data_IF_538095925196
#
_entry.id   IF_538095925196
#
_cell.length_a   1.000
_cell.length_b   1.000
_cell.length_c   1.000
_cell.angle_alpha   90.00
_cell.angle_beta   90.00
_cell.angle_gamma   90.00
#
_symmetry.space_group_name_H-M   'P 1'
#
loop_
_entity.id
_entity.type
_entity.pdbx_description
1 polymer ?
#
# COMPACT_ATOMS: atom_id res chain seq x y z
N UNK A 1 -14.59 -3.93 -4.71
CA UNK A 1 -15.17 -4.98 -3.75
C UNK A 1 -13.90 -5.66 -2.85
N UNK A 2 -14.42 -5.71 -1.29
CA UNK A 2 -13.65 -6.44 -0.51
C UNK A 2 -13.97 -7.61 -0.53
N UNK A 3 -14.09 -8.78 0.10
CA UNK A 3 -14.70 -10.10 0.69
C UNK A 3 -13.95 -10.20 2.20
N UNK A 4 -14.23 -10.74 2.75
CA UNK A 4 -13.71 -11.29 3.81
C UNK A 4 -14.74 -12.67 4.11
N UNK A 5 -13.78 -13.48 3.58
CA UNK A 5 -14.49 -14.83 3.84
C UNK A 5 -14.61 -15.42 5.38
N UNK A 6 -15.57 -15.23 6.29
CA UNK A 6 -15.69 -16.34 7.23
C UNK A 6 -16.36 -17.65 7.27
N UNK A 7 -15.28 -18.68 7.42
CA UNK A 7 -15.86 -20.03 7.47
C UNK A 7 -15.79 -21.36 8.23
N UNK A 8 -16.54 -22.13 9.04
CA UNK A 8 -15.45 -22.60 9.57
C UNK A 8 -15.21 -24.33 9.03
N UNK A 9 -13.60 -23.99 9.24
CA UNK A 9 -12.55 -25.04 8.95
C UNK A 9 -12.22 -26.09 9.87
N UNK A 10 -12.58 -27.12 9.51
CA UNK A 10 -12.19 -28.44 10.89
C UNK A 10 -10.81 -29.09 10.35
N UNK A 11 -9.98 -28.51 10.83
CA UNK A 11 -8.63 -28.31 11.38
C UNK A 11 -8.19 -29.90 12.49
N UNK A 12 -6.76 -30.33 12.10
CA UNK A 12 -6.72 -31.39 13.38
C UNK A 12 -7.12 -30.85 14.81
N UNK A 13 -8.02 -30.81 15.42
CA UNK A 13 -8.18 -30.81 16.68
C UNK A 13 -8.86 -29.80 17.17
N UNK A 14 -9.60 -28.56 16.59
CA UNK A 14 -9.74 -27.30 17.02
C UNK A 14 -11.21 -27.12 15.45
N UNK A 15 -12.28 -26.43 16.20
CA UNK A 15 -13.25 -25.91 15.58
C UNK A 15 -12.90 -24.50 15.38
N UNK A 16 -12.46 -24.02 14.12
CA UNK A 16 -11.62 -22.79 13.59
C UNK A 16 -12.71 -21.71 12.82
N UNK A 17 -12.86 -20.26 13.26
CA UNK A 17 -13.37 -19.12 12.28
C UNK A 17 -12.01 -18.81 11.37
N UNK A 18 -11.92 -19.23 9.84
CA UNK A 18 -10.83 -18.44 8.94
C UNK A 18 -11.56 -17.23 8.47
N UNK A 19 -10.78 -16.42 8.63
CA UNK A 19 -11.08 -14.70 8.23
C UNK A 19 -9.89 -14.83 7.09
N UNK A 20 -10.29 -14.80 6.01
CA UNK A 20 -9.40 -14.20 4.56
C UNK A 20 -9.85 -13.32 4.14
N UNK A 21 -8.90 -12.44 3.79
CA UNK A 21 -9.16 -11.23 2.89
C UNK A 21 -8.37 -11.40 1.85
N UNK A 22 -9.44 -12.04 0.43
CA UNK A 22 -8.26 -11.82 -0.72
C UNK A 22 -8.60 -10.54 -1.15
N UNK A 23 -7.44 -9.91 -1.44
CA UNK A 23 -7.77 -9.08 -2.47
C UNK A 23 -7.77 -8.92 -3.83
N UNK A 24 -8.33 -10.76 -4.22
CA UNK A 24 -8.94 -10.62 -5.57
C UNK A 24 -9.73 -10.27 -5.98
N UNK A 25 -10.88 -9.49 -5.56
CA UNK A 25 -12.15 -9.00 -5.62
C UNK A 25 -11.28 -7.58 -6.72
N UNK A 26 -12.33 -7.54 -7.40
CA UNK A 26 -11.81 -5.98 -8.19
C UNK A 26 -12.02 -4.80 -7.35
N UNK A 27 -10.93 -3.77 -7.23
CA UNK A 27 -12.03 -2.66 -7.08
C UNK A 27 -12.72 -1.70 -7.46
N UNK A 28 -12.78 -1.80 -9.10
CA UNK A 28 -13.81 -1.01 -9.63
C UNK A 28 -15.63 -1.62 -9.51
N UNK A 29 -16.55 -0.34 -9.23
CA UNK A 29 -17.73 -1.00 -9.22
C UNK A 29 -18.26 -2.07 -10.12
N UNK A 30 -17.65 -2.34 -11.46
CA UNK A 30 -17.71 -2.93 -13.10
C UNK A 30 -17.71 -4.47 -12.59
N UNK A 31 -16.35 -5.22 -11.65
CA UNK A 31 -16.03 -5.85 -12.17
C UNK A 31 -16.20 -7.12 -10.50
N UNK A 32 -16.85 -8.02 -11.14
CA UNK A 32 -16.82 -8.67 -9.91
C UNK A 32 -15.87 -9.69 -9.75
N UNK A 33 -16.27 -11.02 -8.71
CA UNK A 33 -14.56 -12.00 -8.70
C UNK A 33 -14.09 -12.23 -9.96
N UNK A 34 -13.10 -12.56 -9.87
CA UNK A 34 -11.93 -12.86 -11.13
C UNK A 34 -12.79 -14.17 -11.43
N UNK A 35 -12.80 -14.35 -12.69
CA UNK A 35 -13.45 -15.61 -13.31
C UNK A 35 -12.65 -16.53 -14.55
N UNK A 36 -11.33 -16.05 -14.82
CA UNK A 36 -10.19 -16.97 -15.13
C UNK A 36 -9.59 -17.71 -14.50
N UNK A 37 -9.67 -18.67 -14.95
CA UNK A 37 -8.66 -19.78 -14.30
C UNK A 37 -7.73 -19.54 -13.34
N UNK A 38 -7.60 -20.22 -12.53
CA UNK A 38 -6.84 -20.45 -11.20
C UNK A 38 -5.91 -21.58 -11.62
N UNK A 39 -4.44 -21.68 -11.55
CA UNK A 39 -3.57 -22.50 -12.07
C UNK A 39 -3.84 -23.54 -10.46
N UNK A 40 -3.57 -25.27 -11.12
CA UNK A 40 -3.76 -25.97 -9.84
C UNK A 40 -5.00 -26.33 -9.40
N UNK A 41 -5.68 -25.25 -9.59
CA UNK A 41 -7.03 -25.02 -9.06
C UNK A 41 -8.42 -25.69 -10.50
N UNK A 42 -9.29 -25.88 -9.92
CA UNK A 42 -10.78 -26.67 -10.61
C UNK A 42 -11.65 -25.36 -10.93
N UNK A 43 -11.35 -25.06 -9.50
CA UNK A 43 -12.83 -23.65 -9.70
C UNK A 43 -12.20 -21.90 -9.68
N UNK A 44 -12.73 -21.14 -10.64
CA UNK A 44 -12.66 -20.14 -10.57
C UNK A 44 -12.71 -19.25 -9.43
N UNK A 45 -12.63 -17.71 -9.03
CA UNK A 45 -12.93 -16.90 -7.64
C UNK A 45 -13.89 -16.51 -7.74
N UNK A 46 -14.91 -16.63 -8.72
CA UNK A 46 -16.39 -16.19 -9.13
C UNK A 46 -17.01 -17.88 -8.67
N UNK A 47 -16.51 -18.72 -9.00
CA UNK A 47 -16.86 -19.74 -8.54
C UNK A 47 -16.91 -20.25 -7.23
N UNK A 48 -16.10 -19.86 -6.49
CA UNK A 48 -15.65 -20.15 -5.02
C UNK A 48 -16.66 -19.20 -3.81
N UNK A 49 -16.61 -17.59 -4.57
CA UNK A 49 -17.69 -16.42 -4.09
C UNK A 49 -19.33 -17.24 -4.21
N UNK A 50 -19.38 -17.58 -5.12
CA UNK A 50 -21.07 -17.79 -5.60
C UNK A 50 -21.19 -19.10 -4.82
N UNK A 51 -20.71 -20.12 -4.26
CA UNK A 51 -20.34 -21.54 -3.43
C UNK A 51 -20.50 -20.94 -2.03
N UNK A 52 -19.74 -20.20 -1.83
CA UNK A 52 -20.22 -19.15 -0.08
C UNK A 52 -21.25 -18.12 0.02
N UNK A 53 -21.91 -17.60 -1.08
CA UNK A 53 -22.77 -16.94 -0.97
C UNK A 53 -24.21 -18.03 -0.91
N UNK A 54 -24.38 -19.34 -1.60
CA UNK A 54 -25.08 -20.44 -0.88
C UNK A 54 -25.11 -20.71 0.27
N UNK A 55 -24.19 -21.01 0.82
CA UNK A 55 -23.67 -21.33 2.14
C UNK A 55 -24.03 -20.19 3.47
N UNK A 56 -23.76 -19.05 2.80
CA UNK A 56 -24.49 -17.55 3.61
C UNK A 56 -25.94 -18.48 3.94
N UNK A 57 -26.80 -18.31 3.10
CA UNK A 57 -28.38 -18.62 3.60
C UNK A 57 -28.29 -19.35 4.61
N UNK A 58 -27.53 -20.64 4.96
CA UNK A 58 -27.60 -21.34 5.86
C UNK A 58 -26.79 -20.97 7.03
N UNK A 59 -25.93 -19.88 7.62
CA UNK A 59 -25.38 -19.25 8.07
C UNK A 59 -23.81 -20.20 8.21
N UNK A 60 -23.43 -21.09 6.98
CA UNK A 60 -22.23 -21.84 7.16
C UNK A 60 -21.41 -20.85 7.00
N UNK A 61 -21.12 -19.96 6.25
CA UNK A 61 -20.34 -19.46 5.20
C UNK A 61 -20.40 -17.38 6.08
N UNK A 62 -19.78 -16.58 5.74
CA UNK A 62 -19.70 -15.32 5.26
C UNK A 62 -19.15 -14.65 4.54
N UNK A 63 -20.22 -13.69 3.11
CA UNK A 63 -19.00 -12.80 2.44
C UNK A 63 -19.47 -11.38 2.39
N UNK A 64 -18.50 -11.19 3.47
CA UNK A 64 -18.70 -9.72 3.82
C UNK A 64 -17.61 -8.33 2.81
N UNK A 65 -18.74 -7.98 1.64
CA UNK A 65 -18.32 -7.43 0.98
C UNK A 65 -18.89 -6.28 0.23
N UNK A 66 -18.47 -4.71 1.70
CA UNK A 66 -18.93 -3.95 1.27
C UNK A 66 -18.22 -2.83 0.14
N UNK A 67 -19.10 -1.54 -0.57
CA UNK A 67 -18.81 -1.36 -1.77
C UNK A 67 -18.63 0.16 -1.35
N UNK A 68 -17.55 0.23 -1.32
CA UNK A 68 -15.71 1.37 -1.03
C UNK A 68 -15.61 2.40 -1.70
N UNK A 69 -16.39 2.19 -3.24
CA UNK A 69 -15.99 2.95 -4.65
C UNK A 69 -14.66 2.40 -4.76
N UNK A 70 -14.20 3.33 -6.01
CA UNK A 70 -12.83 2.89 -6.67
C UNK A 70 -11.30 3.71 -5.76
N UNK A 71 -10.24 3.09 -6.00
CA UNK A 71 -8.84 3.90 -5.36
C UNK A 71 -8.39 4.67 -6.34
N UNK A 72 -8.16 6.11 -5.53
CA UNK A 72 -7.64 7.57 -5.87
C UNK A 72 -6.31 6.98 -6.99
N UNK A 73 -5.60 6.34 -6.67
CA UNK A 73 -4.58 5.04 -7.68
C UNK A 73 -5.38 3.89 -7.95
N UNK A 74 -5.59 3.82 -9.46
CA UNK A 74 -6.32 2.39 -9.92
C UNK A 74 -6.15 1.20 -9.40
N UNK A 75 -6.45 0.48 -8.33
CA UNK A 75 -5.91 -0.74 -8.29
C UNK A 75 -4.92 -0.65 -7.17
N UNK A 76 -4.69 0.35 -6.05
CA UNK A 76 -3.78 0.30 -5.03
C UNK A 76 -4.66 0.13 -3.80
N UNK A 77 -5.01 -1.32 -3.41
CA UNK A 77 -5.97 -1.78 -2.43
C UNK A 77 -5.90 -1.78 -1.28
N UNK A 78 -3.98 -1.73 -1.33
CA UNK A 78 -3.34 -0.78 0.13
C UNK A 78 -3.83 0.03 1.07
N UNK A 79 -4.62 1.03 -0.24
CA UNK A 79 -5.22 2.38 0.38
C UNK A 79 -6.76 2.25 1.08
N UNK A 80 -7.72 2.53 0.35
CA UNK A 80 -9.20 2.25 0.87
C UNK A 80 -9.16 1.24 1.08
N UNK A 81 -9.33 -0.02 0.66
CA UNK A 81 -9.12 -1.52 0.92
C UNK A 81 -9.04 -1.97 2.02
N UNK A 82 -7.12 -1.54 2.45
CA UNK A 82 -7.00 -1.78 3.17
C UNK A 82 -7.41 -1.61 4.79
N UNK A 83 -8.02 0.23 4.57
CA UNK A 83 -8.26 1.01 5.15
C UNK A 83 -9.66 0.21 5.40
N UNK A 84 -10.39 0.02 5.13
CA UNK A 84 -11.92 -0.54 5.29
C UNK A 84 -11.57 -1.67 5.89
N UNK A 85 -10.31 -2.57 5.14
CA UNK A 85 -10.48 -4.01 5.85
C UNK A 85 -9.90 -3.92 7.23
N UNK A 86 -9.29 -2.63 7.44
CA UNK A 86 -9.10 -2.77 9.42
C UNK A 86 -9.96 -2.06 10.07
N UNK A 87 -11.01 -1.54 9.44
CA UNK A 87 -11.84 -1.02 10.28
C UNK A 87 -13.00 -1.99 10.47
N UNK A 88 -13.51 -2.99 9.76
CA UNK A 88 -14.28 -3.83 9.54
C UNK A 88 -14.20 -4.65 10.34
N UNK A 89 -13.09 -5.05 10.57
CA UNK A 89 -12.52 -5.83 11.33
C UNK A 89 -12.39 -5.94 12.64
N UNK A 90 -11.66 -4.57 13.12
CA UNK A 90 -11.90 -4.02 14.23
C UNK A 90 -12.91 -4.06 14.90
N UNK A 91 -13.83 -3.17 14.01
CA UNK A 91 -15.71 -3.20 14.83
C UNK A 91 -16.21 -4.34 15.24
N UNK A 92 -15.95 -5.50 14.13
CA UNK A 92 -16.42 -6.71 14.67
C UNK A 92 -16.14 -7.57 15.34
N UNK A 93 -14.38 -7.48 15.47
CA UNK A 93 -13.95 -8.33 16.72
C UNK A 93 -14.05 -7.24 18.14
N UNK A 94 -14.04 -6.40 18.07
CA UNK A 94 -14.42 -5.50 19.27
C UNK A 94 -16.06 -5.95 19.53
N UNK A 95 -16.59 -6.13 18.60
CA UNK A 95 -18.30 -6.23 19.29
C UNK A 95 -17.91 -8.00 19.48
N UNK A 96 -17.66 -8.69 18.79
CA UNK A 96 -17.06 -10.30 19.29
C UNK A 96 -16.56 -10.15 20.94
N UNK A 97 -15.85 -9.28 21.24
CA UNK A 97 -14.98 -9.34 22.23
C UNK A 97 -15.81 -8.86 23.99
N UNK A 98 -16.37 -7.66 23.39
CA UNK A 98 -17.59 -7.11 24.02
C UNK A 98 -18.65 -8.29 24.63
N UNK A 99 -19.00 -8.78 23.45
CA UNK A 99 -20.20 -9.71 23.71
C UNK A 99 -19.31 -10.94 24.78
N UNK A 100 -18.43 -11.71 24.58
CA UNK A 100 -18.09 -12.85 25.47
C UNK A 100 -17.28 -12.03 26.61
N UNK A 101 -16.95 -10.89 27.05
CA UNK A 101 -15.94 -10.29 28.35
C UNK A 101 -17.57 -9.59 29.32
N UNK A 102 -18.38 -9.09 28.63
CA UNK A 102 -19.35 -7.69 28.96
C UNK A 102 -21.01 -8.46 29.18
N UNK A 103 -20.70 -9.66 28.43
CA UNK A 103 -22.57 -9.82 28.29
C UNK A 103 -23.54 -9.18 27.30
N UNK A 104 -22.60 -8.26 26.70
CA UNK A 104 -23.56 -7.65 25.69
C UNK A 104 -22.80 -7.62 24.25
N UNK A 105 -24.73 -8.37 23.78
CA UNK A 105 -24.58 -8.67 22.49
C UNK A 105 -24.29 -7.79 21.49
N UNK A 106 -23.62 -7.56 20.36
CA UNK A 106 -23.46 -6.86 19.13
C UNK A 106 -24.32 -6.51 18.42
N UNK A 107 -24.68 -5.33 18.58
CA UNK A 107 -25.39 -4.49 17.93
C UNK A 107 -25.26 -4.02 16.73
N UNK A 108 -26.51 -3.59 15.93
CA UNK A 108 -25.96 -2.35 14.60
C UNK A 108 -25.60 -1.15 15.51
N UNK A 109 -26.55 -0.77 16.50
CA UNK A 109 -25.94 0.86 17.57
C UNK A 109 -24.54 0.61 17.88
N UNK A 110 -24.25 -0.62 18.50
CA UNK A 110 -22.69 -0.49 18.89
C UNK A 110 -21.78 -0.58 17.84
N UNK A 111 -21.95 -1.59 16.44
CA UNK A 111 -21.26 -0.57 15.22
C UNK A 111 -21.35 0.16 15.04
N UNK A 112 -22.33 0.78 14.69
CA UNK A 112 -21.85 2.35 14.14
C UNK A 112 -21.78 3.31 15.28
N UNK A 113 -21.37 2.93 16.57
CA UNK A 113 -20.65 3.70 17.61
C UNK A 113 -19.16 4.30 17.54
N UNK A 114 -18.77 2.58 17.17
CA UNK A 114 -17.61 2.01 16.85
C UNK A 114 -17.04 3.33 15.33
N UNK A 115 -17.62 2.52 14.29
CA UNK A 115 -17.75 3.41 13.07
C UNK A 115 -17.83 4.60 12.85
N UNK A 116 -18.23 5.39 13.83
CA UNK A 116 -18.13 7.23 13.80
C UNK A 116 -17.15 7.31 14.26
N UNK A 117 -16.35 6.81 15.14
CA UNK A 117 -14.79 6.98 15.90
C UNK A 117 -13.76 7.13 14.84
N UNK A 118 -14.08 5.77 13.50
CA UNK A 118 -13.32 6.26 12.97
C UNK A 118 -13.36 7.28 11.45
N UNK A 119 -14.70 7.65 11.93
CA UNK A 119 -15.21 8.80 11.09
C UNK A 119 -14.43 9.68 11.53
N UNK A 120 -14.37 10.63 12.96
CA UNK A 120 -13.65 11.45 13.42
C UNK A 120 -12.27 11.24 13.41
N UNK A 121 -11.77 10.01 13.16
CA UNK A 121 -10.28 9.87 13.06
C UNK A 121 -9.90 10.06 11.66
N UNK A 122 -10.74 10.52 10.49
CA UNK A 122 -10.53 10.50 9.21
C UNK A 122 -10.25 12.37 9.39
N UNK A 123 -11.12 13.14 10.17
CA UNK A 123 -11.83 14.10 10.30
C UNK A 123 -10.27 14.98 10.89
N UNK A 124 -9.57 14.22 11.97
CA UNK A 124 -8.60 14.41 12.90
C UNK A 124 -7.25 14.31 11.92
N UNK A 125 -7.08 13.46 11.22
CA UNK A 125 -6.21 13.33 10.69
C UNK A 125 -5.92 14.14 9.22
N UNK A 126 -6.74 14.41 8.75
CA UNK A 126 -6.86 15.46 7.17
C UNK A 126 -6.83 16.69 7.83
N UNK A 127 -7.01 17.52 9.26
CA UNK A 127 -6.87 18.25 9.38
C UNK A 127 -5.73 18.58 9.61
N UNK A 128 -4.89 17.99 9.56
CA UNK A 128 -3.20 18.20 9.34
C UNK A 128 -2.72 18.23 7.81
N UNK A 129 -3.34 17.92 7.15
CA UNK A 129 -3.06 18.00 5.34
C UNK A 129 -2.18 18.98 5.25
N UNK A 130 -2.16 20.28 5.30
CA UNK A 130 -0.77 21.16 5.55
C UNK A 130 0.57 20.37 5.43
N UNK A 131 0.48 19.91 6.82
CA UNK A 131 1.96 19.34 7.31
C UNK A 131 2.28 18.08 6.37
N UNK A 132 1.04 17.22 6.04
CA UNK A 132 1.16 16.05 5.32
C UNK A 132 1.91 15.99 3.71
N UNK A 133 1.46 17.52 3.23
CA UNK A 133 2.08 18.13 1.93
C UNK A 133 3.36 18.06 2.15
N UNK A 134 3.93 18.92 2.90
CA UNK A 134 5.18 19.56 3.55
C UNK A 134 6.23 18.37 3.82
N UNK A 135 5.52 16.98 3.74
CA UNK A 135 6.16 16.04 4.51
C UNK A 135 6.28 14.87 3.05
N UNK A 136 5.67 15.23 2.50
CA UNK A 136 5.28 14.55 1.11
C UNK A 136 6.12 14.68 0.36
N UNK A 137 6.09 16.36 -0.22
CA UNK A 137 7.30 16.99 -0.91
C UNK A 137 9.12 16.98 -0.36
N UNK A 138 9.00 16.73 0.89
CA UNK A 138 9.84 16.31 1.20
C UNK A 138 10.82 14.76 1.35
N UNK A 139 9.83 13.76 1.63
CA UNK A 139 10.43 12.23 0.96
C UNK A 139 10.24 12.27 -0.63
N UNK A 140 9.00 13.34 -1.49
CA UNK A 140 9.38 13.01 -2.88
C UNK A 140 11.28 13.70 -3.19
N UNK A 141 11.65 14.76 -2.48
CA UNK A 141 12.98 15.53 -2.67
C UNK A 141 14.00 14.39 -2.28
N UNK A 142 14.10 13.83 -1.28
CA UNK A 142 15.17 12.43 -0.92
C UNK A 142 14.84 11.48 -2.12
N UNK A 143 13.77 11.47 -2.32
CA UNK A 143 13.76 10.12 -3.14
C UNK A 143 14.41 10.41 -4.82
N UNK A 144 13.96 11.95 -4.85
CA UNK A 144 14.09 12.73 -6.30
C UNK A 144 16.04 12.48 -6.11
N UNK A 145 16.61 12.89 -5.20
CA UNK A 145 18.14 13.10 -5.42
C UNK A 145 18.81 11.26 -4.93
N UNK A 146 17.82 10.40 -4.99
CA UNK A 146 18.69 9.46 -4.83
C UNK A 146 19.01 8.84 -3.58
N UNK A 147 18.38 9.45 -2.53
CA UNK A 147 18.16 9.45 -0.65
C UNK A 147 17.13 8.06 -1.12
N UNK A 148 17.14 8.05 1.03
CA UNK A 148 16.05 7.07 1.17
C UNK A 148 15.13 8.02 2.15
N UNK A 149 14.27 6.69 2.03
CA UNK A 149 13.34 7.81 2.91
C UNK A 149 12.66 6.23 4.49
N UNK A 150 13.13 6.56 5.77
CA UNK A 150 13.30 5.88 6.72
C UNK A 150 11.96 6.17 7.61
N UNK A 151 10.69 4.78 7.63
CA UNK A 151 9.59 5.30 8.49
C UNK A 151 10.02 4.90 9.84
N UNK A 152 10.29 5.07 10.99
CA UNK A 152 10.72 4.99 12.18
C UNK A 152 9.16 4.79 13.28
N UNK A 153 8.69 3.78 13.77
CA UNK A 153 7.32 3.74 14.17
C UNK A 153 7.60 2.81 15.42
N UNK A 154 6.79 3.55 16.71
CA UNK A 154 7.16 2.61 17.62
C UNK A 154 5.44 1.93 17.92
N UNK A 155 6.16 0.60 18.46
CA UNK A 155 4.76 -0.44 18.97
C UNK A 155 4.29 -0.53 17.20
N UNK A 156 3.21 -0.52 17.78
CA UNK A 156 2.27 -1.20 16.42
C UNK A 156 2.14 -0.12 15.24
N UNK A 157 2.74 1.07 15.72
CA UNK A 157 3.12 2.06 14.15
C UNK A 157 4.00 1.83 13.75
N UNK A 158 5.10 0.85 14.44
CA UNK A 158 6.43 0.30 13.02
C UNK A 158 5.68 -0.86 12.52
N UNK A 159 4.53 -1.41 12.90
CA UNK A 159 3.77 -1.90 11.54
C UNK A 159 3.41 -1.46 10.57
N UNK A 160 2.48 -0.45 11.21
CA UNK A 160 1.92 0.57 10.11
C UNK A 160 3.06 1.07 9.12
N UNK A 161 4.15 1.58 9.71
CA UNK A 161 5.51 2.04 8.84
C UNK A 161 6.09 0.73 8.06
N UNK A 162 5.90 -0.13 8.58
CA UNK A 162 6.51 -1.57 7.28
C UNK A 162 5.68 -1.87 6.60
N UNK A 163 4.37 -1.72 6.94
CA UNK A 163 3.37 -2.16 5.32
C UNK A 163 3.37 -1.00 4.93
N UNK A 164 3.61 0.24 4.79
CA UNK A 164 3.92 1.49 3.75
C UNK A 164 4.95 1.47 3.06
N UNK A 165 6.16 0.94 3.38
CA UNK A 165 7.05 1.06 3.05
C UNK A 165 7.54 -0.46 2.07
N UNK A 166 6.91 -1.27 2.62
CA UNK A 166 7.11 -2.81 1.81
C UNK A 166 6.26 -2.17 -0.07
N UNK A 167 5.13 -1.87 0.42
CA UNK A 167 4.24 -1.92 -0.81
C UNK A 167 4.51 -0.98 -1.60
N UNK A 168 5.60 0.47 -1.64
CA UNK A 168 6.37 0.95 -2.34
C UNK A 168 6.95 0.05 -3.64
N UNK A 169 7.39 -0.81 -3.15
CA UNK A 169 8.39 -1.91 -4.34
C UNK A 169 7.94 -2.37 -5.78
N UNK A 170 6.25 -2.67 -5.56
CA UNK A 170 5.36 -3.21 -6.21
C UNK A 170 4.60 -2.03 -6.87
N UNK A 171 3.95 -1.01 -6.23
CA UNK A 171 3.21 -0.15 -7.12
C UNK A 171 3.77 0.84 -7.65
N UNK A 172 5.20 1.34 -7.67
CA UNK A 172 6.02 2.35 -7.74
C UNK A 172 7.20 2.04 -8.83
N UNK A 173 7.48 0.84 -8.38
CA UNK A 173 8.63 0.05 -8.73
C UNK A 173 9.84 0.11 -8.50
N UNK A 174 9.79 1.39 -7.50
CA UNK A 174 11.36 1.45 -6.10
C UNK A 174 11.96 0.18 -5.94
N UNK A 175 13.13 0.67 -5.75
CA UNK A 175 14.31 -0.57 -4.82
C UNK A 175 13.55 -0.95 -3.04
N UNK A 176 13.99 -1.65 -3.04
CA UNK A 176 13.32 -1.99 -1.88
C UNK A 176 14.45 -1.17 -0.38
N UNK A 177 15.40 -0.61 -0.85
CA UNK A 177 15.93 0.54 -0.18
C UNK A 177 15.28 1.91 -0.22
N UNK A 178 14.41 2.27 -1.11
CA UNK A 178 14.16 3.28 -1.50
C UNK A 178 12.98 3.91 -0.13
N UNK A 179 12.35 2.93 0.27
CA UNK A 179 11.17 3.17 1.50
C UNK A 179 10.97 2.57 2.44
N UNK A 180 11.42 2.30 3.87
CA UNK A 180 11.65 1.57 4.29
C UNK A 180 10.98 1.61 6.00
N UNK A 181 9.63 0.88 6.44
CA UNK A 181 9.39 0.77 7.64
C UNK A 181 10.62 0.15 8.65
N UNK A 182 10.75 0.39 10.11
CA UNK A 182 11.02 -0.18 11.02
C UNK A 182 10.25 0.04 12.49
N UNK A 183 10.30 -1.11 13.16
CA UNK A 183 9.72 -1.33 14.40
C UNK A 183 10.87 -1.15 15.82
N UNK A 184 10.29 0.21 16.35
CA UNK A 184 10.96 0.44 17.80
C UNK A 184 10.07 -0.20 18.72
N UNK A 185 10.48 -0.72 19.61
CA UNK A 185 9.93 -1.41 20.84
C UNK A 185 9.78 -3.08 20.91
N UNK A 186 9.15 -4.15 21.55
CA UNK A 186 9.18 -5.27 21.76
C UNK A 186 8.08 -5.48 20.76
N UNK A 187 8.88 -7.10 19.83
CA UNK A 187 8.24 -7.84 19.11
C UNK A 187 8.43 -9.00 19.12
N UNK A 188 8.60 -9.33 19.95
CA UNK A 188 8.63 -11.19 20.77
C UNK A 188 7.27 -12.16 20.14
N UNK A 189 6.45 -11.38 20.71
CA UNK A 189 4.80 -12.28 20.33
C UNK A 189 4.25 -11.80 19.44
N UNK A 190 5.13 -10.78 18.43
CA UNK A 190 4.14 -10.69 17.31
C UNK A 190 4.13 -11.81 15.81
N UNK A 191 5.63 -13.01 16.05
CA UNK A 191 5.81 -13.11 15.04
C UNK A 191 5.79 -14.85 15.22
N UNK A 192 4.92 -15.42 14.53
CA UNK A 192 5.21 -17.15 15.02
C UNK A 192 6.07 -17.62 14.35
N UNK A 193 6.80 -17.49 13.21
CA UNK A 193 8.46 -17.87 12.67
C UNK A 193 8.97 -16.87 12.72
N UNK A 194 9.66 -16.08 13.69
CA UNK A 194 10.84 -15.22 13.65
C UNK A 194 11.87 -15.78 13.08
N UNK A 195 12.67 -17.03 13.15
CA UNK A 195 13.53 -17.50 12.37
C UNK A 195 13.36 -17.22 11.01
N UNK A 196 12.39 -17.06 9.99
CA UNK A 196 11.99 -16.95 8.65
C UNK A 196 13.16 -15.83 8.51
N UNK A 197 13.12 -14.70 9.39
CA UNK A 197 13.52 -13.08 9.17
C UNK A 197 14.36 -12.88 9.86
N UNK A 198 15.49 -13.46 10.44
CA UNK A 198 16.66 -13.01 10.99
C UNK A 198 17.48 -13.52 10.32
N UNK A 199 18.74 -12.71 10.13
CA UNK A 199 19.97 -12.95 8.86
C UNK A 199 19.56 -13.86 7.79
N UNK A 200 18.38 -13.28 7.16
CA UNK A 200 17.63 -13.44 5.81
C UNK A 200 18.54 -12.63 4.62
N UNK A 201 19.25 -11.49 5.23
CA UNK A 201 19.97 -10.05 4.26
C UNK A 201 18.76 -9.09 4.48
N UNK A 202 19.43 -7.97 4.07
CA UNK A 202 19.22 -6.76 4.10
C UNK A 202 18.08 -6.41 3.91
N UNK A 203 17.34 -7.38 2.73
CA UNK A 203 15.68 -6.97 2.81
C UNK A 203 14.94 -7.23 3.69
N UNK A 204 15.45 -8.01 4.76
CA UNK A 204 14.07 -8.38 5.74
C UNK A 204 14.15 -7.64 7.61
N UNK A 205 15.38 -7.05 7.36
CA UNK A 205 15.62 -5.74 8.11
C UNK A 205 14.51 -4.69 8.66
N UNK A 206 13.84 -5.08 9.81
CA UNK A 206 12.84 -4.39 10.24
C UNK A 206 13.07 -3.47 11.59
N UNK A 207 13.48 -4.23 12.42
CA UNK A 207 13.45 -4.09 13.81
C UNK A 207 14.63 -3.14 14.30
N UNK A 208 14.71 -2.78 15.41
CA UNK A 208 14.85 -1.72 16.58
C UNK A 208 16.80 -1.70 16.20
N UNK A 209 16.93 -2.89 16.28
CA UNK A 209 18.54 -3.43 16.29
C UNK A 209 19.08 -3.03 15.10
N UNK A 210 18.51 -3.69 14.40
CA UNK A 210 18.63 -3.61 12.55
C UNK A 210 18.56 -2.11 12.57
N UNK A 211 17.92 -1.03 12.82
CA UNK A 211 17.91 0.15 12.12
C UNK A 211 19.62 1.25 13.04
N UNK A 212 19.25 0.57 14.06
CA UNK A 212 20.77 1.48 15.06
C UNK A 212 21.94 0.57 14.23
N UNK A 213 22.26 -0.59 13.80
CA UNK A 213 22.89 -1.52 13.48
C UNK A 213 23.04 -1.44 12.21
N UNK A 214 22.48 -1.40 11.53
CA UNK A 214 22.98 -1.24 10.26
C UNK A 214 22.42 -0.27 8.64
N UNK A 215 21.13 1.11 9.17
CA UNK A 215 20.79 1.96 8.83
C UNK A 215 21.48 2.96 9.25
N UNK A 216 21.57 3.45 10.55
CA UNK A 216 21.65 4.87 11.36
C UNK A 216 23.29 5.30 11.16
N UNK A 217 24.18 4.34 10.99
CA UNK A 217 25.56 4.11 10.60
C UNK A 217 26.05 4.80 9.24
N UNK A 218 24.88 3.98 7.95
CA UNK A 218 24.54 4.67 7.15
C UNK A 218 23.93 5.70 6.14
N UNK A 219 23.22 6.30 7.15
CA UNK A 219 22.47 7.74 6.72
C UNK A 219 23.70 8.65 6.08
N UNK A 220 22.67 9.10 5.08
CA UNK A 220 23.27 10.65 4.22
C UNK A 220 22.63 12.08 5.06
N UNK A 221 22.92 13.03 4.20
CA UNK A 221 22.34 13.99 4.50
C UNK A 221 21.22 14.61 2.97
N UNK A 222 21.15 13.32 2.68
CA UNK A 222 19.85 13.40 1.49
C UNK A 222 18.77 12.27 2.16
N UNK A 223 18.87 11.84 2.95
CA UNK A 223 17.59 10.94 3.72
C UNK A 223 17.11 11.56 4.29
N UNK A 224 15.63 10.90 4.47
CA UNK A 224 14.51 11.65 5.33
C UNK A 224 14.37 10.73 6.36
N UNK A 225 14.35 10.92 7.41
CA UNK A 225 13.90 10.09 8.25
C UNK A 225 12.45 10.51 9.43
N UNK A 226 11.08 9.39 9.33
CA UNK A 226 10.39 9.66 9.65
C UNK A 226 9.80 9.10 10.76
N UNK A 227 9.73 9.85 12.15
CA UNK A 227 9.69 9.12 13.48
C UNK A 227 8.74 9.10 14.00
N UNK A 228 7.46 8.32 14.23
CA UNK A 228 6.12 8.11 14.46
C UNK A 228 5.76 7.46 16.05
N UNK A 229 5.37 7.96 16.57
CA UNK A 229 5.20 7.73 18.30
C UNK A 229 4.11 7.97 18.72
N UNK A 230 3.53 7.81 19.80
CA UNK A 230 2.75 8.13 21.39
C UNK A 230 3.10 9.07 22.33
N UNK A 231 2.47 10.20 22.97
CA UNK A 231 3.15 10.53 23.78
C UNK A 231 3.19 9.68 24.89
N UNK A 232 2.82 8.43 25.29
CA UNK A 232 2.62 7.57 26.16
C UNK A 232 3.92 6.60 25.65
N UNK A 233 4.82 6.49 24.73
CA UNK A 233 5.70 5.79 24.38
C UNK A 233 6.90 6.41 25.31
N UNK A 234 8.10 5.56 25.42
CA UNK A 234 9.13 6.25 25.50
C UNK A 234 9.57 7.64 25.29
N UNK A 235 9.25 8.61 25.93
CA UNK A 235 9.80 10.02 25.06
C UNK A 235 12.06 10.23 24.92
N UNK A 236 12.46 9.60 26.27
CA UNK A 236 13.59 9.61 26.06
C UNK A 236 14.36 9.19 25.62
N UNK A 237 13.76 8.04 25.09
CA UNK A 237 14.64 6.70 23.71
C UNK A 237 13.91 7.51 22.70
N UNK A 238 12.83 8.20 22.19
CA UNK A 238 12.53 9.42 20.98
C UNK A 238 13.98 9.82 20.79
N UNK A 239 13.66 10.93 21.71
CA UNK A 239 14.91 11.76 21.56
C UNK A 239 16.21 11.21 21.47
N UNK A 240 16.59 10.32 22.37
CA UNK A 240 17.77 9.75 21.60
C UNK A 240 18.24 9.33 20.74
N UNK A 241 17.49 8.48 19.81
CA UNK A 241 17.27 8.22 18.80
C UNK A 241 17.62 9.31 17.64
N UNK A 242 16.46 10.32 17.57
CA UNK A 242 16.51 11.49 16.66
C UNK A 242 17.50 12.20 17.08
N UNK A 243 18.17 12.62 18.29
CA UNK A 243 19.59 13.42 18.54
C UNK A 243 20.39 12.80 17.38
N UNK A 244 20.79 11.24 17.52
CA UNK A 244 21.62 10.19 16.63
C UNK A 244 21.33 10.33 15.63
N UNK A 245 20.10 10.66 14.54
CA UNK A 245 19.52 10.85 13.17
C UNK A 245 20.16 12.24 12.74
N UNK A 246 19.98 12.84 13.62
CA UNK A 246 20.07 14.80 13.19
C UNK A 246 21.78 15.04 13.30
N UNK A 247 22.28 14.07 13.74
CA UNK A 247 23.55 14.34 12.89
C UNK A 247 24.39 14.19 11.65
N UNK A 248 23.22 12.95 11.30
CA UNK A 248 23.41 12.60 9.80
C UNK A 248 22.32 13.31 8.91
N UNK A 249 21.40 13.70 9.10
CA UNK A 249 20.82 14.67 8.19
C UNK A 249 19.59 14.95 8.95
N UNK A 250 19.32 16.05 8.14
CA UNK A 250 18.41 17.51 8.19
C UNK A 250 16.65 17.38 8.03
N UNK A 251 16.90 16.53 7.44
CA UNK A 251 15.55 16.04 6.71
C UNK A 251 14.47 14.72 7.65
N UNK A 252 14.32 15.65 9.01
CA UNK A 252 13.69 14.71 9.83
C UNK A 252 12.14 15.73 9.81
N UNK A 253 11.45 14.40 10.10
CA UNK A 253 9.80 14.99 10.32
C UNK A 253 9.72 13.97 11.69
N UNK A 254 8.47 14.49 12.64
CA UNK A 254 7.79 13.71 13.54
C UNK A 254 6.48 13.59 13.20
N UNK A 255 5.37 12.32 13.38
CA UNK A 255 4.18 12.36 13.46
C UNK A 255 3.68 11.77 15.19
N UNK A 256 3.24 12.44 16.02
CA UNK A 256 3.37 12.15 17.48
C UNK A 256 1.47 12.47 17.76
N UNK A 257 1.06 10.99 17.84
CA UNK A 257 -0.26 10.98 18.61
C UNK A 257 -0.08 11.26 20.01
N UNK A 258 -1.36 12.16 20.35
CA UNK A 258 -1.31 12.52 21.99
C UNK A 258 -2.72 12.65 22.29
N UNK A 259 -3.10 12.09 23.26
CA UNK A 259 -4.54 12.53 24.25
C UNK A 259 -4.98 13.86 24.73
N UNK A 260 -6.07 14.26 25.09
CA UNK A 260 -6.26 15.64 25.11
C UNK A 260 -5.84 15.96 26.85
N UNK A 261 -4.86 16.36 27.02
CA UNK A 261 -4.91 17.21 28.17
C UNK A 261 -2.99 16.53 28.22
N UNK A 262 -2.36 15.97 27.30
CA UNK A 262 -0.98 15.22 26.77
C UNK A 262 -0.40 16.61 26.54
N UNK A 263 0.78 16.84 26.08
CA UNK A 263 1.50 17.88 25.32
C UNK A 263 2.86 17.35 25.00
N UNK A 264 3.37 17.94 24.22
CA UNK A 264 4.78 17.64 23.68
C UNK A 264 6.03 18.14 24.76
N UNK A 265 6.66 17.65 25.30
CA UNK A 265 7.60 18.20 26.43
C UNK A 265 8.12 19.49 25.92
N UNK A 266 7.89 20.86 26.57
CA UNK A 266 8.54 22.10 26.01
C UNK A 266 10.10 21.75 25.41
N UNK A 267 10.67 20.88 25.92
CA UNK A 267 12.07 20.58 25.65
C UNK A 267 12.09 19.33 25.81
N UNK A 268 12.89 18.81 24.55
CA UNK A 268 13.97 18.95 23.92
C UNK A 268 13.15 18.77 22.06
N UNK A 269 12.12 17.72 22.27
CA UNK A 269 11.39 17.05 21.03
C UNK A 269 10.77 18.37 20.23
N UNK A 270 10.17 19.37 21.29
CA UNK A 270 9.88 20.46 20.25
C UNK A 270 10.92 21.45 19.22
N UNK A 271 11.84 21.50 19.71
CA UNK A 271 12.48 22.44 19.24
C UNK A 271 13.97 21.13 18.52
N UNK A 272 13.51 20.00 18.16
CA UNK A 272 14.42 19.24 17.47
C UNK A 272 13.16 18.33 16.14
N UNK A 273 11.89 19.25 16.26
CA UNK A 273 10.79 18.72 15.56
C UNK A 273 10.11 20.35 15.09
N UNK A 274 10.28 21.31 13.88
CA UNK A 274 10.30 22.85 14.21
C UNK A 274 8.43 22.54 13.62
N UNK A 275 8.71 21.47 13.01
CA UNK A 275 7.18 21.43 12.06
C UNK A 275 6.52 19.96 12.51
N UNK A 276 6.45 19.63 13.65
CA UNK A 276 5.93 17.99 13.92
C UNK A 276 4.53 18.41 13.50
N UNK A 277 4.15 17.01 13.00
CA UNK A 277 2.39 16.40 12.94
C UNK A 277 2.17 16.14 14.03
N UNK A 278 1.54 16.96 15.08
CA UNK A 278 1.03 16.62 16.28
C UNK A 278 -0.58 16.42 15.74
N UNK A 279 -1.11 15.37 16.78
CA UNK A 279 -2.62 14.98 16.19
C UNK A 279 -3.18 14.37 17.51
N UNK A 280 -4.11 15.52 18.12
CA UNK A 280 -4.68 14.91 19.83
C UNK A 280 -5.76 15.14 19.25
N UNK A 281 -5.99 13.14 20.14
CA UNK A 281 -7.04 12.70 19.86
C UNK A 281 -8.17 13.18 21.32
N UNK A 282 -9.73 13.05 21.29
CA UNK A 282 -10.04 13.28 22.43
C UNK A 282 -10.44 11.93 23.06
N UNK A 283 -10.41 12.51 24.16
CA UNK A 283 -10.78 10.78 25.36
C UNK A 283 -12.29 10.33 24.62
N UNK A 284 -12.04 9.06 24.55
CA UNK A 284 -13.26 7.94 24.31
C UNK A 284 -13.63 7.29 25.73
N UNK A 285 -15.03 7.62 26.09
CA UNK A 285 -15.43 6.94 27.45
C UNK A 285 -15.89 5.97 26.97
N UNK A 286 -15.65 4.46 26.42
CA UNK A 286 -16.19 3.52 25.78
C UNK A 286 -15.83 2.60 27.08
N UNK A 287 -16.35 2.17 28.20
CA UNK A 287 -15.94 1.57 29.22
C UNK A 287 -14.86 0.38 29.29
N UNK A 288 -15.05 -0.58 28.57
CA UNK A 288 -14.23 -1.73 27.74
C UNK A 288 -13.40 -1.14 26.64
N UNK A 289 -14.13 -0.76 25.48
CA UNK A 289 -12.71 -1.11 24.07
C UNK A 289 -12.86 0.66 23.89
N UNK A 290 -12.50 1.76 24.85
CA UNK A 290 -12.38 2.92 24.63
C UNK A 290 -10.28 2.57 24.30
N UNK A 291 -9.79 2.02 25.16
CA UNK A 291 -8.30 2.17 25.22
C UNK A 291 -7.88 1.43 23.72
N UNK A 292 -8.47 0.38 23.18
CA UNK A 292 -7.91 -0.51 22.37
C UNK A 292 -9.21 0.50 20.68
N UNK A 293 -9.44 0.90 20.79
CA UNK A 293 -10.22 2.30 19.54
C UNK A 293 -9.26 3.20 20.02
N UNK A 294 -8.95 3.76 20.45
CA UNK A 294 -7.91 4.81 20.63
C UNK A 294 -6.37 3.96 19.96
N UNK A 295 -6.08 3.25 20.20
CA UNK A 295 -4.64 2.89 19.47
C UNK A 295 -5.01 2.37 17.93
N UNK A 296 -6.37 1.79 17.65
CA UNK A 296 -6.74 1.21 16.13
C UNK A 296 -7.11 2.97 15.37
N UNK A 297 -7.08 4.05 16.32
CA UNK A 297 -7.56 5.52 15.25
C UNK A 297 -5.71 5.77 15.12
N UNK A 298 -5.09 5.40 16.43
CA UNK A 298 -3.80 5.96 15.96
C UNK A 298 -3.21 5.39 14.62
N UNK A 299 -3.04 3.82 14.85
CA UNK A 299 -2.67 3.23 13.59
C UNK A 299 -3.23 3.00 12.57
N UNK A 300 -4.63 3.56 12.32
CA UNK A 300 -5.55 3.91 11.06
C UNK A 300 -5.04 5.09 10.52
N UNK A 301 -4.61 6.35 11.66
CA UNK A 301 -4.26 8.18 10.97
C UNK A 301 -2.78 7.64 10.43
N UNK A 302 -1.99 6.76 11.23
CA UNK A 302 -0.82 6.75 10.72
C UNK A 302 -0.68 6.26 9.39
N UNK A 303 -1.54 4.73 8.96
CA UNK A 303 -1.57 4.49 7.94
C UNK A 303 -2.34 5.65 6.60
N UNK A 304 -3.44 6.65 7.04
CA UNK A 304 -3.49 7.48 6.02
C UNK A 304 -2.28 8.08 5.51
N UNK A 305 -1.61 9.06 6.74
CA UNK A 305 -0.76 9.79 6.16
C UNK A 305 0.68 8.90 6.04
N UNK A 306 1.27 8.09 6.29
CA UNK A 306 2.04 7.53 5.19
C UNK A 306 2.04 6.73 3.93
N UNK A 307 0.51 6.02 3.35
CA UNK A 307 -0.10 5.68 2.50
C UNK A 307 0.04 7.04 1.39
N UNK A 308 -0.97 8.30 2.24
CA UNK A 308 -1.02 9.72 1.07
C UNK A 308 0.90 10.09 1.03
N UNK A 309 1.59 10.44 2.08
CA UNK A 309 3.01 10.70 2.14
C UNK A 309 3.75 10.20 0.87
N UNK A 310 4.03 8.55 0.99
CA UNK A 310 4.06 7.33 0.31
C UNK A 310 4.31 7.32 -1.24
N UNK A 311 3.00 8.03 -1.36
CA UNK A 311 2.18 7.77 -2.91
C UNK A 311 2.62 8.90 -3.74
N UNK A 312 1.94 10.13 -2.64
CA UNK A 312 1.85 11.01 -3.19
C UNK A 312 3.49 11.85 -3.94
N UNK A 313 4.64 11.16 -3.28
CA UNK A 313 5.92 11.60 -2.89
C UNK A 313 6.06 10.47 -4.89
N UNK A 314 5.83 9.55 -4.72
CA UNK A 314 5.77 8.72 -6.41
C UNK A 314 5.60 9.36 -7.28
N UNK A 315 3.85 10.26 -6.77
CA UNK A 315 3.41 10.86 -8.11
C UNK A 315 4.13 11.86 -8.28
N UNK A 316 5.01 12.59 -7.51
CA UNK A 316 5.22 13.87 -7.95
C UNK A 316 6.84 13.60 -8.80
N UNK A 317 7.22 12.42 -8.42
CA UNK A 317 8.42 12.00 -9.43
C UNK A 317 8.24 11.18 -10.68
N UNK A 318 6.59 11.33 -10.95
CA UNK A 318 6.52 11.00 -12.70
C UNK A 318 6.03 9.61 -12.49
N UNK A 319 6.25 8.69 -11.82
CA UNK A 319 5.93 6.91 -11.73
C UNK A 319 4.41 6.57 -11.81
N UNK A 320 3.31 7.59 -11.99
CA UNK A 320 1.91 7.58 -12.31
C UNK A 320 1.60 8.47 -13.81
N UNK A 321 0.62 7.39 -14.83
CA UNK A 321 -0.39 8.10 -15.68
C UNK A 321 -1.77 8.19 -15.62
N UNK A 322 -2.03 9.60 -15.14
CA UNK A 322 -3.30 10.24 -14.92
C UNK A 322 -3.93 9.52 -13.71
N UNK A 323 -4.53 7.98 -13.41
CA UNK A 323 -4.55 7.59 -12.13
C UNK A 323 -4.45 6.16 -11.98
N UNK A 324 -3.32 5.77 -12.88
CA UNK A 324 -2.88 4.70 -13.24
C UNK A 324 -1.12 4.02 -12.72
N UNK A 325 -0.93 3.09 -12.28
CA UNK A 325 0.26 3.16 -11.91
C UNK A 325 1.58 2.67 -13.07
N UNK A 326 2.29 3.23 -13.31
CA UNK A 326 2.67 2.99 -14.58
C UNK A 326 4.01 2.05 -14.60
N UNK A 327 4.68 2.23 -13.29
CA UNK A 327 5.88 1.47 -13.05
C UNK A 327 5.92 0.55 -12.08
N UNK A 328 4.36 -0.13 -12.29
CA UNK A 328 4.12 -1.75 -11.41
C UNK A 328 5.04 -2.65 -11.58
N UNK A 329 5.45 -3.07 -10.91
CA UNK A 329 6.55 -4.41 -11.05
C UNK A 329 5.09 -5.94 -11.17
N UNK A 330 5.15 -6.75 -12.22
CA UNK A 330 4.35 -7.83 -12.08
C UNK A 330 4.67 -9.07 -11.35
N UNK A 331 4.68 -8.96 -10.41
CA UNK A 331 4.57 -10.12 -8.99
C UNK A 331 3.53 -11.17 -9.16
N UNK A 332 2.88 -10.94 -9.54
CA UNK A 332 1.15 -12.16 -9.60
C UNK A 332 0.52 -12.08 -10.44
N UNK A 333 -0.59 -12.66 -10.78
CA UNK A 333 -1.34 -12.58 -12.03
C UNK A 333 -3.03 -11.76 -12.01
N UNK A 334 -2.79 -11.41 -10.70
CA UNK A 334 -3.81 -9.53 -10.94
C UNK A 334 -2.96 -8.74 -11.36
N UNK A 335 -1.67 -8.42 -11.00
CA UNK A 335 -0.53 -7.46 -11.52
C UNK A 335 -0.66 -7.62 -12.89
N UNK A 336 -0.23 -8.65 -13.68
CA UNK A 336 -0.06 -8.80 -15.16
C UNK A 336 -1.26 -8.70 -16.02
N UNK A 337 -2.67 -9.21 -15.28
CA UNK A 337 -3.99 -8.47 -16.11
C UNK A 337 -4.26 -6.76 -16.10
N UNK A 338 -4.19 -6.06 -14.88
CA UNK A 338 -3.71 -5.03 -14.80
C UNK A 338 -2.88 -4.60 -15.81
N UNK A 339 -1.55 -4.87 -15.76
CA UNK A 339 -0.87 -4.63 -17.05
C UNK A 339 -1.41 -4.72 -18.32
N UNK A 340 -1.81 -5.90 -18.38
CA UNK A 340 -2.20 -5.71 -19.73
C UNK A 340 -3.72 -4.73 -19.99
N UNK A 341 -4.27 -4.35 -18.88
CA UNK A 341 -5.60 -3.32 -19.25
C UNK A 341 -5.21 -2.16 -19.39
N UNK A 342 -4.20 -1.77 -18.70
CA UNK A 342 -2.96 -0.54 -19.09
C UNK A 342 -2.93 -0.68 -20.67
N UNK A 343 -2.07 -1.12 -21.15
CA UNK A 343 -2.00 -1.44 -22.46
C UNK A 343 -3.13 -1.52 -23.53
N UNK A 344 -4.33 -2.18 -22.89
CA UNK A 344 -5.63 -1.89 -24.14
C UNK A 344 -6.07 -0.56 -23.66
N UNK A 345 -6.25 0.01 -22.73
CA UNK A 345 -6.55 1.07 -21.97
C UNK A 345 -5.66 2.30 -22.87
N UNK A 346 -4.81 2.53 -22.69
CA UNK A 346 -3.52 3.26 -23.48
C UNK A 346 -2.93 3.80 -24.98
N UNK A 347 -3.15 2.69 -25.33
CA UNK A 347 -2.61 2.04 -26.56
C UNK A 347 -3.94 2.44 -27.48
N UNK A 348 -5.27 1.60 -27.06
CA UNK A 348 -6.43 1.80 -27.76
C UNK A 348 -6.20 0.54 -29.02
N UNK A 349 -5.22 -0.61 -28.87
CA UNK A 349 -4.69 -2.10 -29.63
C UNK A 349 -5.62 -2.98 -28.89
N UNK A 350 -6.31 -4.05 -29.39
CA UNK A 350 -6.91 -5.28 -29.83
C UNK A 350 -5.61 -5.87 -28.35
N UNK A 351 -6.56 -6.50 -27.38
CA UNK A 351 -5.85 -7.63 -26.47
C UNK A 351 -4.72 -8.40 -26.80
N UNK A 352 -4.84 -8.75 -28.45
CA UNK A 352 -3.76 -9.67 -28.81
C UNK A 352 -2.57 -9.17 -29.28
N UNK A 353 -2.75 -8.04 -29.53
CA UNK A 353 -1.67 -7.29 -29.74
C UNK A 353 -0.92 -6.74 -28.56
N UNK A 354 -1.55 -6.36 -27.57
CA UNK A 354 -1.24 -6.03 -26.38
C UNK A 354 -0.47 -7.11 -25.08
N UNK A 355 -1.21 -8.21 -25.44
CA UNK A 355 -0.17 -9.29 -24.90
C UNK A 355 0.63 -9.73 -25.40
N UNK A 356 0.67 -9.90 -26.86
CA UNK A 356 2.04 -9.97 -27.56
C UNK A 356 3.30 -9.18 -26.76
N UNK A 357 2.98 -8.01 -27.45
CA UNK A 357 4.22 -7.03 -27.00
C UNK A 357 3.91 -6.89 -25.17
N UNK A 358 3.58 -7.64 -24.63
CA UNK A 358 3.55 -7.39 -22.80
C UNK A 358 3.96 -8.94 -22.66
N UNK A 359 4.01 -9.49 -23.17
CA UNK A 359 5.53 -10.91 -23.39
C UNK A 359 6.36 -10.89 -24.16
N UNK A 360 6.83 -10.02 -25.15
CA UNK A 360 7.97 -9.62 -25.97
C UNK A 360 8.72 -8.84 -24.78
N UNK A 361 8.63 -7.52 -24.05
CA UNK A 361 9.29 -6.82 -23.13
C UNK A 361 9.87 -7.95 -22.07
N UNK A 362 8.46 -8.99 -21.25
CA UNK A 362 8.75 -9.79 -19.74
C UNK A 362 9.73 -10.88 -20.57
N UNK A 363 9.80 -11.53 -21.93
CA UNK A 363 11.00 -12.34 -21.90
C UNK A 363 11.91 -11.82 -22.52
N UNK A 364 12.30 -10.67 -23.11
CA UNK A 364 13.31 -9.47 -23.89
C UNK A 364 14.75 -9.86 -22.87
N UNK A 365 15.93 -10.43 -23.55
CA UNK A 365 15.96 -10.30 -25.10
C UNK A 365 15.37 -11.80 -25.96
N UNK A 366 15.26 -12.37 -25.00
CA UNK A 366 14.72 -13.99 -25.91
C UNK A 366 13.45 -13.51 -26.29
N UNK A 367 13.52 -13.89 -28.17
CA UNK A 367 12.34 -13.62 -29.12
C UNK A 367 11.35 -14.69 -28.46
N UNK A 368 9.90 -14.34 -28.79
CA UNK A 368 8.66 -15.17 -28.30
C UNK A 368 8.23 -16.43 -29.42
N UNK A 369 9.08 -17.04 -28.81
CA UNK A 369 8.48 -18.78 -29.40
C UNK A 369 6.90 -19.29 -28.66
N UNK A 370 6.52 -20.13 -29.81
CA UNK A 370 5.31 -20.83 -29.62
C UNK A 370 5.06 -21.32 -27.86
N UNK A 371 5.94 -22.06 -27.48
CA UNK A 371 5.80 -22.41 -25.98
C UNK A 371 6.05 -21.28 -25.05
N UNK A 372 6.65 -19.90 -25.56
CA UNK A 372 5.95 -18.90 -24.49
C UNK A 372 4.92 -18.13 -24.73
N UNK A 373 4.42 -18.54 -25.68
CA UNK A 373 2.92 -17.83 -25.63
C UNK A 373 1.66 -18.66 -24.75
N UNK A 374 2.46 -20.04 -24.88
CA UNK A 374 1.30 -21.40 -24.58
C UNK A 374 1.73 -21.41 -22.95
N UNK A 375 2.48 -20.58 -22.54
CA UNK A 375 2.78 -21.17 -21.08
C UNK A 375 2.05 -20.39 -19.81
N UNK A 376 2.13 -20.95 -18.91
CA UNK A 376 1.10 -20.66 -17.90
C UNK A 376 1.67 -19.07 -17.41
N UNK A 377 0.58 -18.49 -16.65
CA UNK A 377 0.96 -16.98 -16.51
C UNK A 377 1.57 -16.61 -15.86
N UNK A 378 2.07 -18.16 -14.52
CA UNK A 378 2.95 -18.19 -13.68
C UNK A 378 4.33 -18.52 -13.91
N UNK A 379 4.80 -18.38 -15.02
CA UNK A 379 6.13 -18.32 -15.82
C UNK A 379 6.45 -17.48 -15.76
N UNK A 380 5.38 -15.93 -16.57
CA UNK A 380 6.14 -14.95 -16.84
C UNK A 380 6.27 -14.03 -16.01
N UNK A 381 4.98 -14.44 -14.84
CA UNK A 381 5.17 -13.66 -13.81
C UNK A 381 6.49 -13.76 -12.83
N UNK A 382 7.25 -15.14 -13.34
CA UNK A 382 8.70 -15.62 -12.66
C UNK A 382 9.61 -14.56 -13.46
N UNK A 383 9.75 -14.42 -14.73
CA UNK A 383 10.40 -14.06 -15.63
C UNK A 383 10.21 -12.29 -15.01
N UNK A 384 9.10 -11.62 -15.03
CA UNK A 384 8.55 -10.10 -14.88
C UNK A 384 9.13 -9.29 -13.69
N UNK A 385 8.96 -10.58 -12.25
CA UNK A 385 8.88 -10.08 -10.91
C UNK A 385 10.11 -9.03 -10.57
N UNK A 386 11.48 -9.07 -10.88
CA UNK A 386 12.44 -8.27 -10.74
C UNK A 386 12.44 -7.29 -11.91
N UNK A 387 11.88 -7.52 -12.60
CA UNK A 387 12.07 -6.02 -14.03
C UNK A 387 11.21 -5.38 -13.38
N UNK A 388 11.78 -4.15 -13.98
CA UNK A 388 11.38 -2.57 -13.61
C UNK A 388 10.88 -2.46 -15.25
N UNK A 389 9.44 -1.31 -15.07
CA UNK A 389 9.23 -0.29 -16.48
C UNK A 389 8.89 -1.28 -17.19
N UNK A 390 8.53 -2.49 -17.43
CA UNK A 390 7.38 -3.48 -17.89
C UNK A 390 6.81 -2.84 -19.17
N UNK A 391 5.34 -1.71 -18.51
CA UNK A 391 4.48 -1.44 -18.80
C UNK A 391 4.88 -0.35 -19.53
N UNK A 392 6.04 1.12 -19.05
CA UNK A 392 6.37 2.06 -20.20
C UNK A 392 6.54 1.64 -21.24
N UNK A 393 7.74 0.39 -20.90
CA UNK A 393 8.29 -0.32 -22.43
C UNK A 393 7.46 -0.48 -23.48
N UNK A 394 7.10 -1.00 -22.87
CA UNK A 394 5.67 -2.29 -23.92
C UNK A 394 4.40 -1.40 -24.57
N UNK A 395 4.46 -0.31 -23.73
CA UNK A 395 3.40 1.02 -24.11
C UNK A 395 4.22 1.55 -25.39
N UNK A 396 5.10 1.90 -25.04
CA UNK A 396 5.83 2.79 -26.18
C UNK A 396 6.32 1.97 -27.27
N UNK A 397 6.56 1.22 -26.97
CA UNK A 397 6.57 0.15 -28.10
C UNK A 397 5.24 -0.36 -28.88
N UNK A 398 3.86 -0.24 -28.55
CA UNK A 398 2.87 -0.40 -28.81
C UNK A 398 2.70 1.26 -29.38
N UNK A 399 2.87 2.06 -29.11
CA UNK A 399 2.79 3.93 -29.59
C UNK A 399 3.28 4.09 -30.70
N UNK A 400 4.72 3.63 -30.92
CA UNK A 400 5.48 4.29 -31.52
C UNK A 400 6.07 3.41 -32.58
N UNK A 401 5.28 1.95 -32.61
CA UNK A 401 5.51 0.32 -33.45
C UNK A 401 7.12 0.56 -33.41
N UNK A 402 7.67 0.52 -32.51
CA UNK A 402 9.01 0.46 -32.69
C UNK A 402 9.99 -0.56 -31.85
N UNK A 403 10.92 -1.36 -31.63
CA UNK A 403 11.64 -2.19 -31.17
C UNK A 403 11.77 -1.82 -29.50
N UNK A 404 11.76 -3.38 -29.27
CA UNK A 404 11.88 -2.92 -27.54
C UNK A 404 13.51 -1.97 -26.67
N UNK A 405 14.74 -2.12 -28.33
CA UNK A 405 15.34 -1.33 -27.64
C UNK A 405 15.23 0.25 -28.02
N UNK A 406 14.79 0.41 -28.56
CA UNK A 406 14.29 1.75 -29.23
C UNK A 406 13.33 2.33 -28.15
N UNK A 407 12.13 1.44 -27.74
CA UNK A 407 11.32 1.90 -26.78
C UNK A 407 12.43 1.96 -25.30
N UNK A 408 13.20 1.55 -25.14
CA UNK A 408 14.06 1.41 -24.10
C UNK A 408 15.09 2.84 -23.98
N UNK A 409 15.37 3.33 -25.49
CA UNK A 409 15.64 4.34 -25.54
C UNK A 409 15.07 6.00 -25.65
N UNK A 410 13.95 5.70 -25.87
CA UNK A 410 13.06 6.59 -26.08
C UNK A 410 12.68 7.03 -24.24
N UNK A 411 12.44 6.20 -23.03
CA UNK A 411 12.20 5.99 -22.07
C UNK A 411 13.70 6.46 -21.28
N UNK A 412 14.71 6.32 -21.46
CA UNK A 412 15.90 6.96 -20.83
C UNK A 412 16.23 8.02 -21.51
N UNK A 413 15.81 8.81 -22.22
CA UNK A 413 15.72 10.24 -23.28
C UNK A 413 14.86 10.90 -22.42
N UNK A 414 13.99 10.21 -21.60
CA UNK A 414 12.82 11.43 -20.93
C UNK A 414 13.08 11.73 -19.32
N UNK A 415 12.32 12.77 -18.52
CA UNK A 415 12.26 12.69 -17.41
C UNK A 415 11.63 11.82 -16.20
N UNK A 416 11.01 11.54 -17.10
CA UNK A 416 10.24 10.51 -16.13
C UNK A 416 9.69 9.89 -17.47
N UNK A 417 9.11 8.39 -16.27
CA UNK A 417 8.12 7.63 -17.33
C UNK A 417 6.91 8.19 -17.83
N UNK A 418 6.20 8.58 -17.00
CA UNK A 418 4.91 9.56 -17.21
C UNK A 418 5.44 10.56 -18.44
N UNK A 419 6.59 11.29 -18.60
CA UNK A 419 6.44 12.16 -19.41
C UNK A 419 6.91 11.51 -20.72
N UNK A 420 7.91 10.11 -20.55
CA UNK A 420 7.87 9.67 -22.03
C UNK A 420 6.65 9.28 -22.70
N UNK A 421 5.59 8.72 -21.86
CA UNK A 421 4.69 7.94 -22.32
C UNK A 421 3.70 9.59 -22.64
N UNK A 422 2.79 10.28 -22.18
CA UNK A 422 2.45 11.27 -22.13
C UNK A 422 2.99 12.05 -23.97
N UNK A 423 4.05 12.57 -23.85
CA UNK A 423 4.97 12.37 -25.29
C UNK A 423 4.53 12.16 -26.08
N UNK A 424 4.63 10.44 -25.84
CA UNK A 424 4.47 9.38 -27.07
C UNK A 424 2.24 9.54 -27.94
N UNK A 425 1.62 10.18 -26.70
CA UNK A 425 0.09 9.71 -26.79
C UNK A 425 -0.03 11.26 -27.18
N UNK A 426 0.90 12.14 -27.17
CA UNK A 426 0.57 13.57 -28.48
C UNK A 426 0.99 13.61 -29.31
N UNK A 427 2.16 13.11 -29.71
CA UNK A 427 3.28 12.98 -30.82
C UNK A 427 2.40 13.05 -32.32
N UNK A 428 3.08 13.48 -33.35
CA UNK A 428 2.78 12.86 -34.80
C UNK A 428 2.67 11.73 -35.09
N UNK A 429 1.68 10.70 -34.78
CA UNK A 429 1.33 9.44 -34.76
C UNK A 429 0.17 8.88 -34.37
N UNK A 430 -0.52 9.73 -33.20
CA UNK A 430 -1.37 9.83 -32.39
C UNK A 430 -2.98 9.87 -32.65
N UNK A 431 -2.94 9.05 -34.10
CA UNK A 431 -4.73 9.84 -35.04
C UNK A 431 -5.73 8.13 -34.39
N UNK A 432 -5.38 7.60 -33.44
CA UNK A 432 -5.94 6.59 -32.80
C UNK A 432 -6.64 6.91 -31.44
N UNK A 433 -6.04 7.99 -31.02
CA UNK A 433 -6.52 7.78 -29.41
C UNK A 433 -7.42 8.95 -28.96
N UNK A 434 -7.82 9.43 -29.72
CA UNK A 434 -8.57 11.09 -29.31
C UNK A 434 -10.25 10.59 -28.98
N UNK A 435 -10.91 9.23 -29.03
CA UNK A 435 -12.06 9.72 -28.29
C UNK A 435 -12.45 9.02 -26.94
N UNK A 436 -12.01 9.22 -25.84
CA UNK A 436 -11.84 8.88 -24.62
C UNK A 436 -11.96 9.77 -23.74
N UNK A 437 -12.77 10.71 -23.55
CA UNK A 437 -13.03 11.79 -22.31
C UNK A 437 -12.25 13.24 -21.89
N UNK A 438 -12.80 13.80 -23.05
CA UNK A 438 -13.24 15.38 -22.66
C UNK A 438 -14.18 15.32 -21.76
N UNK A 439 -13.47 15.76 -19.98
CA UNK A 439 -13.84 16.16 -18.66
C UNK A 439 -13.35 16.81 -18.57
N UNK A 440 -12.99 18.09 -18.67
CA UNK A 440 -12.42 19.40 -17.80
C UNK A 440 -11.69 19.27 -16.52
N UNK A 441 -10.82 19.32 -16.20
CA UNK A 441 -9.87 18.99 -14.73
C UNK A 441 -10.30 20.82 -14.28
N UNK A 442 -11.49 20.53 -13.53
CA UNK A 442 -11.28 21.97 -12.95
C UNK A 442 -11.67 21.18 -11.33
N UNK A 443 -10.43 21.11 -10.61
CA UNK A 443 -10.52 21.00 -9.35
C UNK A 443 -9.08 22.01 -8.67
N UNK A 444 -9.17 23.16 -7.82
CA UNK A 444 -8.75 23.62 -7.12
C UNK A 444 -8.62 22.75 -5.64
#
# INVERSE_FOLDING_TARGET
SMAITMGHAQGPGYKKVLVSDPHNLPTSFSVGPRNDPIEDWSSTFRQIAERMQKLQEKQEAFVLNPAIGPEGLSGSSRMKGGSATKILLETLLLAAHKTVDRGIAASQRCLLEILRTFERAHQVTYSQSTKIAALMKQASSSLEKKGRVYLVGWQTLGIIAIMDGVECIHTFGADFQDVRGFLIGDHSDMFNQKAELINQGPQFCFSQEDFLTSILPSLTEIDTVVFVFTLDDNLTEVQTLVEQVKEKTANIQALAHSTVGQSLPVNPLKKLFPSIISIMWPLLFFEYEGNFIQKFQHELSTKWILNTVSTGAHVLLGKILQNHMLDLRIRNSKLFWRALAMLQRFSGQPKARCIETLLQVIHFPQPLSDDIRASPISVHIQTAHEKEQVIPIALLSLLFRCSILEAHAHLAAAPSVCEAVRSALTGPGASAARTLGSTRAALL
#
